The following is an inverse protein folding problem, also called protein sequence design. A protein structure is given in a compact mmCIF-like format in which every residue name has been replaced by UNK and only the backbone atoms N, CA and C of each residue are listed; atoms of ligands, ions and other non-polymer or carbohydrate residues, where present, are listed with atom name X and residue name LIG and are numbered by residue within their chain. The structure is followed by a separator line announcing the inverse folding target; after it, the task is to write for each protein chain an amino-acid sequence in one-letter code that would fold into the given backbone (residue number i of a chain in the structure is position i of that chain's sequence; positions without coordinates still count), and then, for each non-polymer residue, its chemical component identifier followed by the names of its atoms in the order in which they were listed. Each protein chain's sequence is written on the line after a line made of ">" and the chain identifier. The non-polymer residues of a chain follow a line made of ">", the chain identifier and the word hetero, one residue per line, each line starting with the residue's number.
data_IF_525119412971
#
_entry.id   IF_525119412971
#
_cell.length_a   1.000
_cell.length_b   1.000
_cell.length_c   1.000
_cell.angle_alpha   90.00
_cell.angle_beta   90.00
_cell.angle_gamma   90.00
#
_symmetry.space_group_name_H-M   'P 1'
#
loop_
_entity.id
_entity.type
_entity.pdbx_description
1 polymer ?
#
# COMPACT_ATOMS: atom_id res chain seq x y z
N UNK A 1 -7.42 27.14 16.95
CA UNK A 1 -7.68 26.81 15.77
C UNK A 1 -6.38 26.08 15.13
N UNK A 2 -5.54 26.94 14.68
CA UNK A 2 -4.25 26.38 14.20
C UNK A 2 -3.93 25.00 14.09
N UNK A 3 -4.08 23.98 15.14
CA UNK A 3 -3.11 23.13 15.39
C UNK A 3 -4.48 22.16 14.42
N UNK A 4 -5.62 22.14 14.72
CA UNK A 4 -6.41 21.54 14.06
C UNK A 4 -6.32 21.48 12.68
N UNK A 5 -6.37 22.52 11.97
CA UNK A 5 -5.74 22.71 10.01
C UNK A 5 -4.54 22.52 9.96
N UNK A 6 -3.52 21.99 10.62
CA UNK A 6 -1.99 21.16 10.66
C UNK A 6 -2.12 19.85 10.28
N UNK A 7 -2.81 19.11 11.48
CA UNK A 7 -3.63 17.77 11.53
C UNK A 7 -4.19 17.61 10.38
N UNK A 8 -4.87 17.90 9.87
CA UNK A 8 -5.79 17.93 8.49
C UNK A 8 -5.31 17.93 7.51
N UNK A 9 -4.50 18.53 7.29
CA UNK A 9 -3.16 19.02 5.72
C UNK A 9 -2.29 18.24 6.10
N UNK A 10 -1.71 17.86 7.18
CA UNK A 10 -0.73 16.56 7.40
C UNK A 10 -1.69 14.81 7.06
N UNK A 11 -2.75 15.09 7.04
CA UNK A 11 -3.84 13.79 7.49
C UNK A 11 -3.50 13.48 5.73
N UNK A 12 -4.03 14.82 4.95
CA UNK A 12 -4.43 15.03 3.26
C UNK A 12 -3.17 14.15 2.72
N UNK A 13 -2.42 15.32 2.95
CA UNK A 13 -1.34 15.01 2.33
C UNK A 13 -0.86 13.09 2.31
N UNK A 14 -0.43 12.75 3.54
CA UNK A 14 -0.63 11.26 4.17
C UNK A 14 -0.99 10.24 3.38
N UNK A 15 -2.50 10.69 3.66
CA UNK A 15 -4.06 9.84 2.18
C UNK A 15 -3.26 9.74 0.88
N UNK A 16 -2.75 11.33 0.09
CA UNK A 16 -2.98 11.42 -1.22
C UNK A 16 -1.47 10.92 -1.31
N UNK A 17 -0.77 10.64 -0.49
CA UNK A 17 0.46 9.44 -0.67
C UNK A 17 0.00 8.10 -0.64
N UNK A 18 -0.88 7.70 0.39
CA UNK A 18 -1.00 6.25 0.29
C UNK A 18 -2.51 6.29 -0.74
N UNK A 19 -2.96 6.98 -1.45
CA UNK A 19 -3.54 6.67 -2.22
C UNK A 19 -2.55 6.62 -3.61
N UNK A 20 -1.28 7.33 -3.86
CA UNK A 20 -0.45 7.18 -4.89
C UNK A 20 0.06 5.57 -5.00
N UNK A 21 0.45 5.20 -3.86
CA UNK A 21 1.23 3.86 -3.06
C UNK A 21 -0.53 2.63 -3.40
N UNK A 22 -0.76 3.14 -3.16
CA UNK A 22 -2.49 1.85 -3.57
C UNK A 22 -2.67 1.86 -4.87
N UNK A 23 -2.93 2.60 -5.93
CA UNK A 23 -2.93 2.50 -7.02
C UNK A 23 -1.13 1.57 -7.54
N UNK A 24 -0.20 2.37 -7.45
CA UNK A 24 0.96 1.41 -7.78
C UNK A 24 0.86 0.21 -7.48
N UNK A 25 0.44 0.11 -6.21
CA UNK A 25 0.61 -1.54 -5.98
C UNK A 25 -0.32 -2.42 -6.21
N UNK A 26 -1.97 -2.17 -6.62
CA UNK A 26 -2.68 -2.67 -7.15
C UNK A 26 -2.23 -2.62 -9.03
N UNK A 27 -1.40 -1.51 -9.45
CA UNK A 27 -1.19 -1.70 -10.99
C UNK A 27 -0.02 -2.89 -11.33
N UNK A 28 1.01 -2.75 -10.10
CA UNK A 28 1.94 -3.59 -10.09
C UNK A 28 2.44 -4.61 -9.45
N UNK A 29 1.85 -4.72 -7.55
CA UNK A 29 2.34 -5.22 -6.82
C UNK A 29 1.52 -6.27 -6.85
N UNK A 30 0.41 -5.95 -7.36
CA UNK A 30 -0.57 -7.38 -7.25
C UNK A 30 -0.17 -8.78 -8.38
N UNK A 31 0.08 -8.21 -9.30
CA UNK A 31 0.45 -9.85 -10.23
C UNK A 31 1.63 -10.41 -9.24
N UNK A 32 2.74 -9.80 -8.80
CA UNK A 32 3.97 -10.17 -7.57
C UNK A 32 3.62 -10.90 -6.38
N UNK A 33 2.59 -10.32 -5.60
CA UNK A 33 2.30 -10.72 -4.57
C UNK A 33 1.43 -12.33 -4.49
N UNK A 34 0.68 -12.28 -5.16
CA UNK A 34 -0.24 -13.73 -5.91
C UNK A 34 -0.02 -13.92 -7.02
N UNK A 35 0.62 -14.82 -7.63
CA UNK A 35 0.49 -15.67 -8.88
C UNK A 35 -0.97 -16.74 -8.67
N UNK A 36 -0.98 -17.19 -7.38
CA UNK A 36 -1.79 -17.95 -7.30
C UNK A 36 -3.22 -17.56 -6.45
N UNK A 37 -3.89 -16.51 -6.60
CA UNK A 37 -5.18 -15.66 -6.27
C UNK A 37 -5.74 -15.86 -7.33
N UNK A 38 -5.93 -16.49 -8.14
CA UNK A 38 -7.28 -16.70 -8.64
C UNK A 38 -8.86 -16.90 -8.35
N UNK A 39 -8.77 -17.07 -7.43
CA UNK A 39 -9.73 -17.63 -6.69
C UNK A 39 -10.90 -15.65 -5.80
N UNK A 40 -10.09 -14.61 -5.30
CA UNK A 40 -10.14 -13.72 -4.76
C UNK A 40 -10.27 -11.90 -5.12
N UNK A 41 -10.74 -11.87 -6.24
CA UNK A 41 -10.66 -10.35 -7.23
C UNK A 41 -11.34 -9.86 -5.87
N UNK A 42 -12.54 -9.59 -5.28
CA UNK A 42 -13.56 -9.38 -3.95
C UNK A 42 -12.48 -8.38 -3.15
N UNK A 43 -11.26 -8.97 -2.72
CA UNK A 43 -10.79 -8.65 -1.88
C UNK A 43 -10.12 -7.14 -1.91
N UNK A 44 -9.48 -7.24 -3.60
CA UNK A 44 -9.16 -5.89 -3.96
C UNK A 44 -9.31 -4.46 -3.86
N UNK A 45 -10.79 -4.54 -3.63
CA UNK A 45 -11.02 -2.67 -3.31
C UNK A 45 -10.69 -2.94 -1.90
N UNK A 46 -11.23 -3.78 -1.10
CA UNK A 46 -11.22 -3.73 0.10
C UNK A 46 -9.95 -3.77 1.14
N UNK A 47 -8.39 -4.01 0.28
CA UNK A 47 -7.71 -3.52 0.85
C UNK A 47 -7.30 -2.18 0.55
N UNK A 48 -7.60 -1.55 -0.23
CA UNK A 48 -7.05 -0.11 -0.39
C UNK A 48 -7.24 0.90 0.52
N UNK A 49 -8.31 0.71 1.65
CA UNK A 49 -8.40 1.36 2.33
C UNK A 49 -7.08 1.58 3.68
N UNK A 50 -7.17 0.21 3.57
CA UNK A 50 -6.10 -0.42 4.50
C UNK A 50 -4.26 0.06 3.78
N UNK A 51 -4.32 -0.36 2.38
CA UNK A 51 -3.14 -0.09 1.80
C UNK A 51 -2.81 1.77 2.13
N UNK A 52 -4.14 2.25 1.93
CA UNK A 52 -4.11 3.64 2.19
C UNK A 52 -3.56 4.35 3.89
N UNK A 53 -3.71 3.85 4.55
CA UNK A 53 -3.78 3.64 6.27
C UNK A 53 -2.13 3.41 6.30
N UNK A 54 -1.72 2.24 5.98
CA UNK A 54 -0.73 1.58 6.36
C UNK A 54 0.34 1.88 5.07
N UNK A 55 0.54 2.82 3.88
CA UNK A 55 1.21 2.44 3.03
C UNK A 55 2.66 2.90 3.08
N UNK A 56 3.43 3.04 4.44
CA UNK A 56 4.62 3.25 4.31
C UNK A 56 5.23 1.20 4.88
N UNK A 57 4.41 0.78 5.42
CA UNK A 57 4.58 -0.53 5.51
C UNK A 57 4.75 -1.47 4.46
N UNK A 58 3.45 -1.38 3.89
CA UNK A 58 2.94 -1.83 2.13
C UNK A 58 4.31 -1.92 1.94
N UNK A 59 5.21 -0.15 1.07
CA UNK A 59 6.30 -0.01 0.64
C UNK A 59 7.38 -0.92 0.81
N UNK A 60 7.29 -0.76 1.85
CA UNK A 60 8.95 -1.19 2.77
C UNK A 60 8.75 -2.90 2.05
N UNK A 61 7.23 -3.62 2.44
CA UNK A 61 6.67 -4.96 2.39
C UNK A 61 7.31 -5.69 0.81
N UNK A 62 6.94 -4.20 -0.45
CA UNK A 62 7.16 -4.53 -1.64
C UNK A 62 8.38 -4.64 -2.05
N UNK A 63 9.46 -3.27 -1.82
CA UNK A 63 10.41 -3.55 -1.94
C UNK A 63 11.70 -4.66 -1.37
N UNK A 64 11.06 -4.94 -0.18
CA UNK A 64 11.65 -6.15 0.29
C UNK A 64 11.73 -7.37 -0.63
N UNK A 65 10.07 -8.06 -1.00
CA UNK A 65 10.00 -8.85 -1.85
C UNK A 65 10.77 -8.42 -3.36
N UNK A 66 10.86 -7.06 -3.79
CA UNK A 66 11.54 -7.13 -5.15
C UNK A 66 13.23 -7.44 -4.61
N UNK A 67 13.38 -7.30 -3.57
CA UNK A 67 14.90 -7.52 -3.42
C UNK A 67 15.37 -9.14 -3.30
N UNK A 68 14.38 -9.95 -2.94
CA UNK A 68 14.79 -10.99 -3.30
C UNK A 68 15.34 -12.09 -1.75
N UNK A 69 15.17 -10.90 -0.79
CA UNK A 69 15.53 -11.55 0.76
C UNK A 69 14.35 -12.77 1.13
N UNK A 70 13.96 -13.74 -0.03
CA UNK A 70 13.62 -14.94 1.06
C UNK A 70 14.24 -15.81 0.62
N UNK A 71 15.86 -16.23 -0.25
CA UNK A 71 16.63 -16.83 -0.62
C UNK A 71 17.45 -17.20 0.64
N UNK A 72 18.11 -16.50 1.36
CA UNK A 72 18.98 -16.18 2.78
C UNK A 72 18.12 -16.99 4.27
N UNK A 73 17.56 -18.23 3.92
CA UNK A 73 17.36 -18.93 5.23
C UNK A 73 16.95 -20.39 4.90
#
# INVERSE_FOLDING_TARGET
>A
MQTASLLLEIGRYYLMAGGVVAAAFLVIGIDRVEPSARGSYVFRPLLIPGICLIWPLVLYRWLKLERGEEDAR
#
